data_IF_935889285906
#
_entry.id   IF_935889285906
#
_cell.length_a   1.000
_cell.length_b   1.000
_cell.length_c   1.000
_cell.angle_alpha   90.00
_cell.angle_beta   90.00
_cell.angle_gamma   90.00
#
_symmetry.space_group_name_H-M   'P 1'
#
loop_
_entity.id
_entity.type
_entity.pdbx_description
1 polymer ?
#
# COMPACT_ATOMS: atom_id res chain seq x y z
N UNK A 1 25.70 46.06 -22.60
CA UNK A 1 25.17 46.40 -20.75
C UNK A 1 24.24 45.09 -20.68
N UNK A 2 24.10 43.94 -20.11
CA UNK A 2 23.04 43.25 -19.84
C UNK A 2 22.80 43.13 -18.69
N UNK A 3 21.22 43.67 -18.26
CA UNK A 3 20.58 43.97 -17.33
C UNK A 3 19.93 42.07 -16.91
N UNK A 4 20.38 42.05 -15.77
CA UNK A 4 20.12 40.96 -14.81
C UNK A 4 18.89 40.93 -14.37
N UNK A 5 17.70 40.44 -14.59
CA UNK A 5 16.54 40.79 -13.65
C UNK A 5 15.77 39.62 -13.68
N UNK A 6 14.87 39.20 -12.34
CA UNK A 6 14.17 37.87 -12.80
C UNK A 6 14.39 36.62 -12.40
N UNK A 7 15.44 36.27 -11.34
CA UNK A 7 15.27 34.87 -10.49
C UNK A 7 13.98 35.07 -9.56
N UNK A 8 12.73 35.10 -10.04
CA UNK A 8 11.41 34.74 -9.50
C UNK A 8 11.39 33.33 -9.18
N UNK A 9 11.54 32.61 -7.66
CA UNK A 9 11.19 30.94 -7.66
C UNK A 9 9.90 31.28 -8.34
N UNK A 10 9.20 30.43 -8.92
CA UNK A 10 7.78 30.04 -9.26
C UNK A 10 7.20 30.07 -8.03
N UNK A 11 6.10 30.87 -7.68
CA UNK A 11 5.15 30.70 -6.37
C UNK A 11 5.10 29.33 -6.91
N UNK A 12 5.27 28.62 -6.03
CA UNK A 12 4.72 27.46 -5.14
C UNK A 12 3.80 27.21 -4.65
N UNK A 13 2.65 27.35 -5.35
CA UNK A 13 1.01 27.40 -5.24
C UNK A 13 0.92 26.17 -4.02
N UNK A 14 0.66 27.40 -2.73
CA UNK A 14 -0.05 26.37 -1.44
C UNK A 14 -0.62 25.22 -1.59
N UNK A 15 -0.15 24.33 -1.34
CA UNK A 15 -0.88 22.79 -1.55
C UNK A 15 -1.84 22.75 -1.05
N UNK A 16 -3.12 23.01 -1.64
CA UNK A 16 -5.16 23.00 -0.96
C UNK A 16 -4.94 21.64 -0.58
N UNK A 17 -5.75 21.60 0.84
CA UNK A 17 -6.42 20.73 1.46
C UNK A 17 -6.30 19.61 1.50
N UNK A 18 -6.51 19.49 -0.68
CA UNK A 18 -7.23 18.12 -0.89
C UNK A 18 -6.24 17.67 -1.84
N UNK A 19 -4.71 18.06 -1.68
CA UNK A 19 -3.41 17.54 -2.04
C UNK A 19 -3.02 16.92 -0.81
N UNK A 20 -2.90 17.23 0.20
CA UNK A 20 -2.75 16.94 1.79
C UNK A 20 -3.53 15.75 1.40
N UNK A 21 -5.06 15.35 1.83
CA UNK A 21 -5.94 14.30 1.93
C UNK A 21 -5.62 13.38 0.57
N UNK A 22 -5.00 13.37 -0.40
CA UNK A 22 -4.91 12.61 -1.25
C UNK A 22 -3.73 12.07 -1.06
N UNK A 23 -2.73 12.87 -0.85
CA UNK A 23 -1.50 12.05 -0.32
C UNK A 23 -1.25 11.02 0.96
N UNK A 24 -2.09 11.70 1.87
CA UNK A 24 -2.31 10.38 2.50
C UNK A 24 -3.09 9.68 2.83
N UNK A 25 -3.84 9.60 1.55
CA UNK A 25 -4.71 8.06 1.19
C UNK A 25 -3.74 6.98 0.81
N UNK A 26 -2.92 8.09 -0.53
CA UNK A 26 -2.23 7.43 -1.22
C UNK A 26 -1.16 6.35 0.16
N UNK A 27 -0.48 7.05 0.77
CA UNK A 27 0.46 6.37 1.85
C UNK A 27 0.00 5.31 2.44
N UNK A 28 -1.28 5.64 2.93
CA UNK A 28 -2.37 4.52 3.89
C UNK A 28 -2.32 3.48 3.14
N UNK A 29 -3.24 3.60 1.75
CA UNK A 29 -3.00 2.21 0.81
C UNK A 29 -1.51 1.81 0.48
N UNK A 30 -0.22 2.67 0.42
CA UNK A 30 1.06 1.50 0.42
C UNK A 30 1.15 0.67 1.86
N UNK A 31 0.75 1.51 2.98
CA UNK A 31 1.37 1.02 4.60
C UNK A 31 0.62 -0.63 4.34
N UNK A 32 -0.69 -0.32 4.13
CA UNK A 32 -1.75 -1.40 4.00
C UNK A 32 -1.11 -2.49 2.91
N UNK A 33 -1.01 -2.19 1.74
CA UNK A 33 -0.69 -3.22 1.05
C UNK A 33 1.01 -3.81 1.50
N UNK A 34 1.92 -3.23 1.82
CA UNK A 34 2.94 -3.45 2.43
C UNK A 34 2.80 -4.42 3.74
N UNK A 35 2.24 -4.07 4.67
CA UNK A 35 1.74 -5.35 5.87
C UNK A 35 1.22 -6.32 5.41
N UNK A 36 0.22 -6.33 4.84
CA UNK A 36 -0.21 -7.49 3.83
C UNK A 36 0.38 -8.25 3.31
N UNK A 37 1.59 -7.81 2.22
CA UNK A 37 2.52 -8.42 1.62
C UNK A 37 3.44 -9.06 2.46
N UNK A 38 3.86 -8.63 3.84
CA UNK A 38 4.75 -9.09 4.71
C UNK A 38 3.78 -10.21 5.11
N UNK A 39 2.52 -10.28 5.73
CA UNK A 39 2.06 -11.24 6.45
C UNK A 39 2.11 -12.54 5.90
N UNK A 40 1.78 -11.84 4.10
CA UNK A 40 1.02 -13.56 3.27
C UNK A 40 2.95 -14.38 3.25
N UNK A 41 3.38 -13.75 2.70
CA UNK A 41 5.07 -13.78 2.60
C UNK A 41 5.40 -14.64 4.37
N UNK A 42 5.18 -14.20 5.44
CA UNK A 42 5.64 -14.80 6.50
C UNK A 42 4.30 -16.39 6.92
N UNK A 43 3.06 -16.56 6.00
CA UNK A 43 2.07 -17.39 6.28
C UNK A 43 2.78 -18.21 5.19
N UNK A 44 3.01 -18.18 4.41
CA UNK A 44 3.61 -18.93 3.19
C UNK A 44 4.92 -19.98 3.79
N UNK A 45 5.72 -18.91 4.18
CA UNK A 45 7.32 -19.69 4.70
C UNK A 45 6.77 -20.23 6.12
N UNK A 46 5.73 -19.86 6.55
CA UNK A 46 5.43 -20.83 7.57
C UNK A 46 4.56 -22.02 7.30
N UNK A 47 3.94 -22.43 6.24
CA UNK A 47 3.51 -23.08 5.84
C UNK A 47 4.79 -24.24 5.15
N UNK A 48 5.20 -23.84 4.31
CA UNK A 48 6.59 -24.49 3.67
C UNK A 48 7.40 -25.41 5.18
N UNK A 49 7.59 -24.33 6.18
CA UNK A 49 8.42 -25.06 7.48
C UNK A 49 7.45 -26.24 8.06
N UNK A 50 6.31 -26.37 8.05
CA UNK A 50 5.51 -27.14 8.82
C UNK A 50 4.54 -28.54 7.72
N UNK A 51 5.22 -28.24 6.78
CA UNK A 51 4.14 -29.07 5.44
C UNK A 51 4.36 -30.63 5.90
N UNK A 52 5.65 -31.26 6.05
CA UNK A 52 6.18 -32.31 6.30
C UNK A 52 5.67 -32.94 7.43
N UNK A 53 4.94 -32.41 8.83
CA UNK A 53 4.78 -32.63 9.78
C UNK A 53 3.51 -32.16 10.48
N UNK A 54 2.90 -31.09 9.76
CA UNK A 54 1.12 -30.66 9.72
C UNK A 54 1.02 -30.43 8.53
N UNK A 55 0.68 -30.90 7.66
CA UNK A 55 0.18 -30.78 6.25
C UNK A 55 -1.18 -30.03 6.09
N UNK A 56 -1.95 -30.41 6.89
CA UNK A 56 -3.30 -29.59 6.92
C UNK A 56 -3.07 -28.46 7.52
N UNK A 57 -2.36 -27.94 8.63
CA UNK A 57 -2.03 -26.97 9.19
C UNK A 57 -1.53 -26.18 8.38
N UNK A 58 -0.06 -26.52 7.20
CA UNK A 58 0.44 -25.59 6.38
C UNK A 58 -0.97 -25.46 4.80
N UNK A 59 -1.71 -26.18 4.50
CA UNK A 59 -2.65 -25.74 3.57
C UNK A 59 -3.89 -25.01 4.42
N UNK A 60 -4.08 -24.62 5.37
CA UNK A 60 -5.08 -23.72 6.24
C UNK A 60 -4.04 -22.50 6.18
N UNK A 61 -2.69 -22.37 6.26
CA UNK A 61 -1.99 -21.16 6.23
C UNK A 61 -2.21 -20.56 5.16
N UNK A 62 -1.91 -21.47 3.58
CA UNK A 62 -1.58 -21.30 2.35
C UNK A 62 -3.02 -20.49 1.87
N UNK A 63 -4.57 -20.82 2.15
CA UNK A 63 -5.40 -20.13 2.00
C UNK A 63 -6.01 -19.54 2.45
N UNK A 64 -5.69 -19.04 4.12
CA UNK A 64 -5.87 -18.18 5.14
C UNK A 64 -4.88 -16.79 4.52
N UNK A 65 -3.84 -17.15 3.53
CA UNK A 65 -3.07 -16.15 3.26
C UNK A 65 -3.41 -15.83 1.90
N UNK A 66 -4.06 -16.74 0.73
CA UNK A 66 -4.73 -16.17 -0.23
C UNK A 66 -6.28 -15.37 -0.32
N UNK A 67 -6.70 -15.43 1.08
CA UNK A 67 -8.00 -15.09 1.60
C UNK A 67 -7.23 -13.45 2.22
N UNK A 68 -6.31 -13.41 2.72
CA UNK A 68 -5.93 -11.86 3.36
C UNK A 68 -5.41 -10.76 2.09
N UNK A 69 -4.89 -11.88 1.21
CA UNK A 69 -4.51 -10.95 -0.18
C UNK A 69 -5.59 -10.42 -0.67
N UNK A 70 -6.79 -11.10 -1.24
CA UNK A 70 -7.75 -11.16 -1.73
C UNK A 70 -9.07 -10.18 -1.08
N UNK A 71 -9.23 -10.00 0.03
CA UNK A 71 -9.71 -8.93 0.60
C UNK A 71 -8.86 -7.82 0.85
N UNK A 72 -7.48 -7.63 0.47
CA UNK A 72 -6.86 -6.38 0.90
C UNK A 72 -6.98 -5.90 -0.50
N UNK A 73 -6.98 -6.71 -2.02
CA UNK A 73 -7.04 -5.91 -2.89
C UNK A 73 -8.88 -5.45 -2.72
N UNK A 74 -9.82 -6.42 -2.84
CA UNK A 74 -10.85 -6.25 -2.85
C UNK A 74 -11.43 -4.45 -1.44
N UNK A 75 -10.40 -4.32 -0.64
CA UNK A 75 -10.49 -3.20 0.23
C UNK A 75 -10.11 -1.95 -0.42
N UNK A 76 -8.28 -2.03 -1.23
CA UNK A 76 -8.18 -0.88 -2.29
C UNK A 76 -9.21 -1.02 -3.21
N UNK A 77 -9.55 -1.76 -3.65
CA UNK A 77 -10.66 -1.68 -5.01
C UNK A 77 -12.01 -0.44 -4.64
N UNK A 78 -12.21 -1.15 -3.40
CA UNK A 78 -13.27 -0.02 -2.96
C UNK A 78 -13.13 1.05 -2.12
N UNK A 79 -12.09 1.79 -2.06
CA UNK A 79 -11.23 2.55 -1.47
C UNK A 79 -11.57 4.20 -1.53
N UNK A 80 -11.94 4.85 -0.85
CA UNK A 80 -12.90 6.47 -1.88
C UNK A 80 -11.83 6.54 -2.41
N UNK A 81 -12.15 6.86 -3.96
CA UNK A 81 -10.79 7.60 -4.53
C UNK A 81 -11.46 9.18 -4.34
N UNK A 82 -10.80 9.93 -4.12
CA UNK A 82 -11.29 11.47 -3.68
C UNK A 82 -11.16 11.56 -5.02
N UNK A 83 -12.20 11.51 -5.49
CA UNK A 83 -12.80 12.79 -6.75
C UNK A 83 -12.44 13.95 -6.59
N UNK A 84 -11.82 14.55 -6.88
CA UNK A 84 -11.08 15.90 -6.72
C UNK A 84 -12.60 16.72 -8.20
#
# INVERSE_FOLDING_TARGET
MITMESIFPRRLKPRSPSDKLDTQNEDAVRLLISGVTTLVDDLEAHAARIEVTAPAAARHLRVTAQQLASLTLAAVEAWPKVTG
#
